data_IF_937998281994
#
_entry.id   IF_937998281994
#
_cell.length_a   1.000
_cell.length_b   1.000
_cell.length_c   1.000
_cell.angle_alpha   90.00
_cell.angle_beta   90.00
_cell.angle_gamma   90.00
#
_symmetry.space_group_name_H-M   'P 1'
#
loop_
_entity.id
_entity.type
_entity.pdbx_description
1 polymer ?
#
# COMPACT_ATOMS: atom_id res chain seq x y z
N UNK A 1 55.94 35.76 1.49
CA UNK A 1 54.69 36.12 0.19
C UNK A 1 54.32 35.12 -0.54
N UNK A 2 53.64 34.12 -1.39
CA UNK A 2 52.42 34.18 0.15
C UNK A 2 52.20 32.36 -0.10
N UNK A 3 51.48 31.91 0.85
CA UNK A 3 50.95 30.50 0.62
C UNK A 3 49.43 29.99 1.78
N UNK A 4 48.63 30.75 0.94
CA UNK A 4 47.49 30.03 1.96
C UNK A 4 46.00 30.32 0.76
N UNK A 5 45.51 29.38 -0.12
CA UNK A 5 44.17 29.12 -0.81
C UNK A 5 44.46 28.36 -1.57
N UNK A 6 44.59 27.17 -0.75
CA UNK A 6 43.78 25.51 -0.98
C UNK A 6 43.63 25.03 -0.10
N UNK A 7 42.48 25.45 1.04
CA UNK A 7 41.73 24.82 1.84
C UNK A 7 40.41 25.03 1.60
N UNK A 8 39.65 25.59 0.94
CA UNK A 8 38.13 26.09 0.51
C UNK A 8 36.92 25.44 -0.15
N UNK A 9 37.97 24.75 -1.73
CA UNK A 9 37.60 24.46 -2.55
C UNK A 9 36.76 22.77 -2.13
N UNK A 10 37.64 22.16 -1.47
CA UNK A 10 37.79 20.39 -1.60
C UNK A 10 36.24 20.43 -0.25
N UNK A 11 35.90 20.95 0.08
CA UNK A 11 34.54 20.55 0.89
C UNK A 11 33.65 20.81 0.06
N UNK A 12 32.94 21.57 -0.32
CA UNK A 12 31.72 22.05 -1.80
C UNK A 12 31.72 20.02 -2.42
N UNK A 13 32.69 19.83 -3.02
CA UNK A 13 32.82 18.71 -3.68
C UNK A 13 32.24 17.21 -3.02
N UNK A 14 32.96 17.03 -1.84
CA UNK A 14 32.47 16.25 -0.68
C UNK A 14 30.99 16.44 -0.29
N UNK A 15 31.13 17.55 0.26
CA UNK A 15 29.78 17.49 0.30
C UNK A 15 28.31 17.13 -0.23
N UNK A 16 28.51 17.04 -2.02
CA UNK A 16 27.66 17.32 -2.91
C UNK A 16 27.48 15.34 -2.98
N UNK A 17 28.61 14.99 -2.78
CA UNK A 17 28.84 13.61 -3.37
C UNK A 17 27.83 13.02 -2.01
N UNK A 18 27.90 13.47 -1.27
CA UNK A 18 27.63 12.74 0.34
C UNK A 18 26.03 12.84 0.04
N UNK A 19 25.77 14.10 -0.14
CA UNK A 19 24.28 14.29 -0.03
C UNK A 19 23.71 13.12 -1.60
N UNK A 20 24.51 13.10 -2.60
CA UNK A 20 24.17 12.24 -3.36
C UNK A 20 24.36 10.62 -3.27
N UNK A 21 25.07 10.57 -2.42
CA UNK A 21 24.50 8.57 -1.69
C UNK A 21 23.61 8.87 -0.59
N UNK A 22 23.33 10.28 -0.48
CA UNK A 22 22.07 9.78 0.45
C UNK A 22 20.80 9.79 -0.41
N UNK A 23 20.59 10.73 -1.40
CA UNK A 23 19.37 10.47 -2.13
C UNK A 23 19.24 9.56 -2.45
N UNK A 24 20.36 8.74 -3.39
CA UNK A 24 20.52 7.40 -4.17
C UNK A 24 20.49 6.48 -2.35
N UNK A 25 20.41 6.32 -1.67
CA UNK A 25 20.04 5.63 -0.64
C UNK A 25 18.56 5.54 -0.28
N UNK A 26 18.16 6.72 -0.04
CA UNK A 26 16.52 7.37 0.03
C UNK A 26 15.72 6.91 -1.15
N UNK A 27 16.22 6.74 -2.20
CA UNK A 27 15.17 6.59 -3.52
C UNK A 27 15.38 4.78 -3.44
N UNK A 28 16.56 4.33 -3.43
CA UNK A 28 16.56 2.80 -3.37
C UNK A 28 15.33 2.10 -1.99
N UNK A 29 15.53 2.97 -0.97
CA UNK A 29 14.38 2.39 0.05
C UNK A 29 12.69 3.17 -0.18
N UNK A 30 12.84 4.10 -1.03
CA UNK A 30 11.11 4.15 -1.65
C UNK A 30 10.95 3.22 -2.82
N UNK A 31 12.03 2.77 -3.37
CA UNK A 31 11.35 2.11 -4.28
C UNK A 31 11.19 0.40 -3.80
N UNK A 32 11.67 -0.14 -3.05
CA UNK A 32 11.36 -1.44 -1.73
C UNK A 32 10.12 -1.06 -1.60
N UNK A 33 9.46 0.41 -0.88
CA UNK A 33 8.14 0.38 -0.22
C UNK A 33 7.11 0.53 -1.50
N UNK A 34 6.82 0.89 -2.50
CA UNK A 34 6.76 1.30 -3.96
C UNK A 34 6.06 -0.40 -3.91
N UNK A 35 7.21 -1.15 -4.65
CA UNK A 35 7.18 -2.89 -4.42
C UNK A 35 6.02 -3.48 -3.21
N UNK A 36 6.35 -3.14 -2.18
CA UNK A 36 5.45 -3.86 -1.17
C UNK A 36 3.87 -3.12 -1.01
N UNK A 37 3.72 -2.09 -1.93
CA UNK A 37 2.33 -0.98 -1.51
C UNK A 37 1.75 -1.78 -3.18
N UNK A 38 2.20 -2.34 -4.17
CA UNK A 38 1.52 -3.46 -5.35
C UNK A 38 1.27 -4.43 -5.03
N UNK A 39 1.91 -5.32 -4.28
CA UNK A 39 2.00 -6.26 -3.77
C UNK A 39 0.50 -6.02 -2.70
N UNK A 40 0.40 -5.25 -1.48
CA UNK A 40 -0.60 -5.20 -1.06
C UNK A 40 -2.16 -5.06 -1.91
N UNK A 41 -1.84 -4.12 -2.95
CA UNK A 41 -3.23 -3.20 -3.88
C UNK A 41 -3.50 -4.49 -4.05
N UNK A 42 -2.66 -5.53 -5.04
CA UNK A 42 -3.46 -6.63 -5.55
C UNK A 42 -4.19 -7.50 -4.63
N UNK A 43 -3.49 -7.67 -3.53
CA UNK A 43 -4.35 -8.55 -2.69
C UNK A 43 -5.74 -7.77 -2.19
N UNK A 44 -5.44 -6.48 -1.39
CA UNK A 44 -6.87 -5.74 -1.15
C UNK A 44 -8.19 -5.65 -2.30
N UNK A 45 -7.71 -5.66 -3.73
CA UNK A 45 -8.56 -5.59 -4.67
C UNK A 45 -9.17 -6.99 -5.10
N UNK A 46 -8.82 -8.33 -4.70
CA UNK A 46 -8.89 -10.10 -5.34
C UNK A 46 -10.18 -9.59 -3.85
N UNK A 47 -9.78 -9.53 -2.69
CA UNK A 47 -10.88 -9.47 -1.61
C UNK A 47 -12.01 -8.41 -1.60
N UNK A 48 -11.66 -7.42 -1.90
CA UNK A 48 -12.96 -6.55 -2.38
C UNK A 48 -14.09 -7.25 -3.19
N UNK A 49 -13.58 -7.79 -4.72
CA UNK A 49 -13.95 -8.65 -5.56
C UNK A 49 -15.13 -9.96 -4.85
N UNK A 50 -14.56 -10.69 -4.08
CA UNK A 50 -14.72 -11.78 -3.24
C UNK A 50 -15.97 -11.56 -2.36
N UNK A 51 -16.14 -10.36 -1.53
CA UNK A 51 -16.59 -10.43 -0.46
C UNK A 51 -18.19 -9.58 -1.45
N UNK A 52 -17.60 -8.49 -2.14
CA UNK A 52 -18.85 -8.00 -3.39
C UNK A 52 -19.38 -9.18 -4.34
N UNK A 53 -18.82 -10.32 -4.65
CA UNK A 53 -19.41 -11.27 -5.40
C UNK A 53 -20.20 -12.75 -4.95
N UNK A 54 -19.90 -12.80 -3.47
CA UNK A 54 -20.59 -13.48 -2.68
C UNK A 54 -22.01 -13.61 -1.69
N UNK A 55 -22.91 -12.51 -2.12
CA UNK A 55 -24.10 -11.95 -1.28
C UNK A 55 -24.95 -13.25 -1.60
N UNK A 56 -25.15 -14.01 -0.84
CA UNK A 56 -26.68 -14.87 -0.90
C UNK A 56 -27.61 -14.54 -0.78
N UNK A 57 -28.66 -13.93 -1.32
CA UNK A 57 -29.86 -13.57 -0.75
C UNK A 57 -30.87 -14.54 -1.08
N UNK A 58 -31.60 -14.98 0.03
CA UNK A 58 -32.96 -15.71 0.51
C UNK A 58 -34.41 -15.23 0.90
N UNK A 59 -35.39 -15.52 0.17
CA UNK A 59 -37.09 -15.29 0.26
C UNK A 59 -37.49 -15.98 0.99
N UNK A 60 -38.09 -15.63 2.02
CA UNK A 60 -38.95 -16.56 3.26
C UNK A 60 -40.01 -15.90 3.63
N UNK A 61 -41.26 -16.86 3.49
CA UNK A 61 -42.89 -16.26 4.01
C UNK A 61 -42.08 -16.40 5.19
N UNK A 62 -42.99 -15.56 6.10
CA UNK A 62 -43.19 -15.69 7.30
C UNK A 62 -44.21 -16.56 8.16
N UNK A 63 -44.23 -17.70 8.72
CA UNK A 63 -45.39 -18.55 8.44
C UNK A 63 -46.39 -17.89 9.79
N UNK A 64 -46.10 -16.71 11.05
CA UNK A 64 -46.41 -15.67 11.29
C UNK A 64 -47.67 -15.00 10.62
N UNK A 65 -47.61 -14.57 9.78
CA UNK A 65 -47.73 -12.99 9.18
C UNK A 65 -48.04 -12.96 7.76
N UNK A 66 -47.49 -14.35 6.82
CA UNK A 66 -47.63 -14.07 5.40
C UNK A 66 -47.02 -13.18 4.72
N UNK A 67 -45.70 -12.38 5.55
CA UNK A 67 -45.23 -11.96 4.78
C UNK A 67 -43.68 -12.03 4.05
N UNK A 68 -43.10 -11.83 3.22
CA UNK A 68 -42.25 -12.01 2.19
C UNK A 68 -41.06 -11.37 3.11
N UNK A 69 -40.13 -12.00 3.32
CA UNK A 69 -38.89 -11.35 4.00
C UNK A 69 -38.06 -12.03 3.08
N UNK A 70 -37.01 -10.99 2.75
CA UNK A 70 -35.98 -10.97 2.00
C UNK A 70 -34.55 -10.87 3.07
N UNK A 71 -33.64 -11.81 3.32
CA UNK A 71 -32.34 -11.96 3.95
C UNK A 71 -31.56 -11.41 2.45
N UNK A 72 -30.33 -10.96 3.09
CA UNK A 72 -29.26 -10.98 2.51
C UNK A 72 -28.28 -11.33 3.55
N UNK A 73 -27.66 -12.50 3.07
CA UNK A 73 -26.45 -13.06 3.30
C UNK A 73 -25.22 -12.57 3.08
N UNK A 74 -24.08 -11.77 3.75
CA UNK A 74 -22.83 -11.08 3.15
C UNK A 74 -21.93 -11.65 4.10
N UNK A 75 -21.03 -13.25 2.96
CA UNK A 75 -19.76 -13.44 4.02
C UNK A 75 -18.36 -12.72 4.07
N UNK A 76 -18.59 -12.23 5.27
CA UNK A 76 -17.06 -11.53 5.99
C UNK A 76 -16.20 -12.86 5.77
N UNK A 77 -15.27 -13.02 4.80
CA UNK A 77 -14.01 -13.90 4.67
C UNK A 77 -13.08 -12.87 4.79
N UNK A 78 -12.56 -13.23 6.10
CA UNK A 78 -11.70 -12.49 6.42
C UNK A 78 -10.17 -13.21 5.26
N UNK A 79 -9.65 -11.91 4.47
CA UNK A 79 -8.16 -12.98 3.82
C UNK A 79 -7.51 -13.61 4.55
N UNK A 80 -7.08 -15.06 4.01
CA UNK A 80 -6.66 -15.82 4.68
C UNK A 80 -5.25 -15.36 3.78
N UNK A 81 -3.81 -15.20 4.42
CA UNK A 81 -2.61 -14.51 3.88
C UNK A 81 -2.04 -15.59 3.00
#
# INVERSE_FOLDING_TARGET
MGAVTIREEVTLAEGDKEQALAIKHINGRLDLLDQRLDNIDSTVSAVAERVMSQSVTMNITCPHCGKNIEIAIVSSRKPGR
#
